data_IF_494333279794
#
_entry.id   IF_494333279794
#
_cell.length_a   1.000
_cell.length_b   1.000
_cell.length_c   1.000
_cell.angle_alpha   90.00
_cell.angle_beta   90.00
_cell.angle_gamma   90.00
#
_symmetry.space_group_name_H-M   'P 1'
#
loop_
_entity.id
_entity.type
_entity.pdbx_description
1 polymer ?
#
# COMPACT_ATOMS: atom_id res chain seq x y z
N UNK A 1 79.18 -3.99 -150.29
CA UNK A 1 78.36 -2.76 -150.54
C UNK A 1 77.66 -3.36 -151.61
N UNK A 2 76.57 -3.91 -151.12
CA UNK A 2 75.55 -4.22 -151.95
C UNK A 2 74.10 -3.43 -151.60
N UNK A 3 73.61 -2.57 -152.69
CA UNK A 3 72.33 -1.28 -152.70
C UNK A 3 71.49 -1.47 -152.13
N UNK A 4 70.85 -1.02 -151.10
CA UNK A 4 69.49 -1.17 -150.43
C UNK A 4 68.49 -1.22 -151.37
N UNK A 5 68.36 -0.67 -152.18
CA UNK A 5 67.99 -1.39 -153.99
C UNK A 5 67.74 -2.10 -154.54
N UNK A 6 69.02 -3.31 -154.21
CA UNK A 6 68.86 -4.77 -154.86
C UNK A 6 68.66 -5.43 -153.87
N UNK A 7 68.66 -5.34 -152.45
CA UNK A 7 68.07 -6.42 -151.81
C UNK A 7 66.60 -5.85 -151.76
N UNK A 8 65.97 -4.94 -152.09
CA UNK A 8 64.32 -4.87 -152.01
C UNK A 8 63.99 -5.37 -153.39
N UNK A 9 64.70 -5.39 -154.40
CA UNK A 9 64.61 -6.34 -155.68
C UNK A 9 64.27 -7.88 -155.55
N UNK A 10 65.73 -8.48 -154.42
CA UNK A 10 65.78 -9.69 -153.84
C UNK A 10 64.41 -9.95 -152.92
N UNK A 11 64.21 -8.86 -152.32
CA UNK A 11 62.79 -9.42 -151.50
C UNK A 11 61.40 -9.31 -151.76
N UNK A 12 61.29 -8.80 -153.27
CA UNK A 12 60.16 -8.47 -153.62
C UNK A 12 60.13 -9.92 -154.83
N UNK A 13 61.27 -10.56 -155.24
CA UNK A 13 61.38 -12.00 -156.03
C UNK A 13 60.78 -12.92 -155.29
N UNK A 14 61.46 -13.30 -153.71
CA UNK A 14 61.35 -14.02 -152.83
C UNK A 14 59.94 -13.78 -152.04
N UNK A 15 59.10 -12.91 -152.06
CA UNK A 15 57.93 -12.48 -151.84
C UNK A 15 56.99 -12.74 -153.26
N UNK A 16 57.40 -12.32 -154.35
CA UNK A 16 56.28 -12.79 -155.60
C UNK A 16 56.18 -14.62 -155.58
N UNK A 17 57.42 -15.02 -155.04
CA UNK A 17 57.53 -16.97 -155.01
C UNK A 17 56.75 -17.62 -153.95
N UNK A 18 56.67 -16.81 -152.67
CA UNK A 18 56.05 -16.80 -151.86
C UNK A 18 54.34 -17.04 -151.90
N UNK A 19 54.08 -15.86 -152.36
CA UNK A 19 52.56 -15.81 -153.08
C UNK A 19 52.17 -16.54 -153.91
N UNK A 20 53.23 -17.21 -154.89
CA UNK A 20 52.50 -17.98 -155.57
C UNK A 20 52.54 -19.72 -155.49
N UNK A 21 53.07 -20.21 -154.22
CA UNK A 21 52.84 -21.18 -153.34
C UNK A 21 51.71 -20.85 -151.91
N UNK A 22 51.05 -20.08 -151.86
CA UNK A 22 50.38 -20.01 -150.97
C UNK A 22 50.85 -20.17 -149.46
N UNK A 23 51.89 -19.60 -149.34
CA UNK A 23 52.85 -19.91 -147.89
C UNK A 23 52.97 -18.56 -147.25
N UNK A 24 51.95 -18.51 -145.77
CA UNK A 24 52.87 -17.28 -145.01
C UNK A 24 53.64 -16.67 -145.18
N UNK A 25 54.00 -15.29 -145.25
CA UNK A 25 55.87 -14.54 -145.07
C UNK A 25 56.14 -15.01 -143.91
N UNK A 26 55.10 -15.55 -142.80
CA UNK A 26 55.68 -16.39 -141.44
C UNK A 26 56.34 -17.50 -141.30
N UNK A 27 55.71 -18.53 -142.36
CA UNK A 27 56.36 -20.23 -142.94
C UNK A 27 57.27 -20.29 -143.62
N UNK A 28 58.02 -19.14 -144.06
CA UNK A 28 59.38 -19.21 -144.40
C UNK A 28 60.33 -18.57 -144.28
N UNK A 29 60.59 -17.76 -142.72
CA UNK A 29 61.22 -16.80 -142.13
C UNK A 29 62.20 -17.67 -141.67
N UNK A 30 63.63 -17.96 -140.80
CA UNK A 30 64.28 -18.53 -140.18
C UNK A 30 63.92 -17.80 -138.68
N UNK A 31 63.72 -18.55 -138.01
CA UNK A 31 63.09 -17.73 -136.66
C UNK A 31 63.80 -16.99 -135.52
N UNK A 32 65.16 -16.81 -136.12
CA UNK A 32 66.00 -15.82 -135.57
C UNK A 32 65.27 -14.20 -136.81
N UNK A 33 64.88 -14.30 -137.34
CA UNK A 33 64.49 -12.80 -138.62
C UNK A 33 62.92 -12.07 -138.13
N UNK A 34 62.02 -13.23 -137.38
CA UNK A 34 60.96 -13.31 -136.69
C UNK A 34 60.78 -12.60 -135.83
N UNK A 35 61.86 -12.39 -134.57
CA UNK A 35 62.09 -12.07 -134.10
C UNK A 35 62.73 -10.60 -133.96
N UNK A 36 63.52 -10.43 -135.31
CA UNK A 36 64.23 -9.23 -135.22
C UNK A 36 62.53 -8.23 -136.20
N UNK A 37 61.89 -8.98 -136.51
CA UNK A 37 60.81 -8.01 -137.02
C UNK A 37 59.75 -7.68 -135.85
N UNK A 38 59.67 -8.50 -135.00
CA UNK A 38 58.16 -8.42 -133.62
C UNK A 38 59.44 -7.10 -133.30
N UNK A 39 60.71 -7.35 -132.67
CA UNK A 39 61.22 -6.14 -132.18
C UNK A 39 60.88 -4.71 -132.46
N UNK A 40 61.36 -4.63 -134.39
CA UNK A 40 60.76 -3.38 -135.03
C UNK A 40 59.29 -2.84 -134.87
N UNK A 41 58.59 -3.49 -134.95
CA UNK A 41 57.30 -3.21 -134.79
C UNK A 41 56.79 -2.92 -133.42
N UNK A 42 57.38 -3.65 -131.92
CA UNK A 42 57.35 -3.06 -130.73
C UNK A 42 58.16 -1.26 -130.68
N UNK A 43 59.25 -1.38 -131.36
CA UNK A 43 60.10 -0.39 -131.39
C UNK A 43 59.40 0.60 -131.70
N UNK A 44 58.68 0.35 -133.10
CA UNK A 44 57.64 1.74 -133.27
C UNK A 44 56.16 1.95 -132.41
N UNK A 45 55.94 1.10 -131.86
CA UNK A 45 55.01 1.08 -131.00
C UNK A 45 55.21 1.74 -129.80
N UNK A 46 56.45 1.69 -129.19
CA UNK A 46 57.30 2.08 -128.35
C UNK A 46 57.49 3.37 -128.49
N UNK A 47 57.90 4.14 -129.43
CA UNK A 47 57.90 5.63 -130.15
C UNK A 47 56.67 6.11 -129.95
N UNK A 48 55.85 5.64 -130.72
CA UNK A 48 54.32 6.59 -130.47
C UNK A 48 53.80 6.40 -129.58
N UNK A 49 54.12 5.58 -128.71
CA UNK A 49 53.46 5.59 -126.80
C UNK A 49 54.34 6.90 -126.28
N UNK A 50 55.32 6.61 -126.58
CA UNK A 50 56.63 7.64 -125.97
C UNK A 50 55.88 9.16 -126.63
N UNK A 51 55.64 9.42 -127.66
CA UNK A 51 55.04 10.71 -128.39
C UNK A 51 53.70 11.11 -127.65
N UNK A 52 52.81 10.16 -127.61
CA UNK A 52 51.57 10.25 -127.06
C UNK A 52 51.45 10.91 -125.81
N UNK A 53 52.50 10.08 -125.10
CA UNK A 53 52.98 10.56 -123.48
C UNK A 53 53.74 11.49 -123.16
N UNK A 54 54.70 11.88 -124.32
CA UNK A 54 54.80 13.42 -124.13
C UNK A 54 54.14 14.46 -124.64
N UNK A 55 52.89 14.22 -125.88
CA UNK A 55 52.08 15.02 -125.73
C UNK A 55 50.72 15.40 -124.79
N UNK A 56 51.02 14.26 -123.75
CA UNK A 56 49.91 13.96 -122.80
C UNK A 56 50.50 15.05 -121.63
N UNK A 57 51.62 14.74 -121.09
CA UNK A 57 52.56 15.64 -120.50
C UNK A 57 52.74 17.04 -120.79
N UNK A 58 52.93 17.24 -121.64
CA UNK A 58 52.75 19.02 -122.08
C UNK A 58 51.44 19.65 -121.77
N UNK A 59 49.73 18.48 -122.61
CA UNK A 59 48.82 19.12 -122.37
C UNK A 59 48.68 19.67 -120.34
N UNK A 60 49.25 18.39 -119.66
CA UNK A 60 49.03 18.55 -118.22
C UNK A 60 49.54 19.63 -117.72
N UNK A 61 51.12 19.91 -117.93
CA UNK A 61 51.37 21.05 -117.86
C UNK A 61 51.37 22.02 -118.06
N UNK A 62 50.39 22.54 -119.15
CA UNK A 62 49.36 23.85 -119.39
C UNK A 62 48.38 23.65 -118.72
N UNK A 63 47.54 22.93 -118.41
CA UNK A 63 46.30 22.63 -117.68
C UNK A 63 46.51 22.92 -116.10
N UNK A 64 47.90 22.41 -115.57
CA UNK A 64 48.31 22.77 -114.22
C UNK A 64 49.01 24.53 -114.29
N UNK A 65 49.41 24.98 -115.40
CA UNK A 65 49.86 26.28 -115.50
C UNK A 65 48.31 26.99 -115.31
N UNK A 66 47.45 26.96 -116.27
CA UNK A 66 46.19 27.15 -116.07
C UNK A 66 45.19 27.04 -114.63
N UNK A 67 45.82 26.16 -113.68
CA UNK A 67 44.93 25.72 -112.32
C UNK A 67 45.61 27.06 -111.21
N UNK A 68 46.81 27.15 -111.87
CA UNK A 68 47.96 28.07 -111.17
C UNK A 68 47.35 29.90 -110.85
N UNK A 69 47.10 29.62 -112.57
CA UNK A 69 46.99 31.33 -113.03
C UNK A 69 45.41 31.35 -112.13
N UNK A 70 44.33 30.10 -112.28
CA UNK A 70 43.31 30.53 -111.30
C UNK A 70 43.22 30.93 -110.14
N UNK A 71 44.05 30.05 -109.43
CA UNK A 71 44.58 30.35 -107.83
C UNK A 71 44.62 31.55 -107.56
N UNK A 72 45.66 32.19 -108.52
CA UNK A 72 46.43 33.16 -108.01
C UNK A 72 45.51 34.69 -109.00
N UNK A 73 44.85 34.39 -109.41
CA UNK A 73 43.54 35.15 -110.22
C UNK A 73 42.55 35.61 -108.61
N UNK A 74 42.19 33.72 -107.77
CA UNK A 74 41.50 33.98 -106.61
C UNK A 74 41.84 34.55 -105.57
N UNK A 75 43.09 34.54 -105.08
CA UNK A 75 44.20 35.10 -104.44
C UNK A 75 43.67 36.80 -104.65
N UNK A 76 43.87 37.40 -105.78
CA UNK A 76 44.19 38.48 -105.94
C UNK A 76 42.66 39.26 -105.61
N UNK A 77 41.83 38.44 -105.62
CA UNK A 77 39.92 38.80 -105.51
C UNK A 77 39.39 38.90 -104.30
N UNK A 78 40.51 38.11 -103.20
CA UNK A 78 40.70 37.94 -101.75
C UNK A 78 41.29 38.95 -101.24
N UNK A 79 42.44 39.41 -101.78
CA UNK A 79 43.19 40.31 -101.47
C UNK A 79 42.77 41.65 -101.80
N UNK A 80 41.97 41.77 -102.80
CA UNK A 80 41.32 42.86 -103.21
C UNK A 80 39.90 43.44 -102.67
N UNK A 81 39.40 42.80 -101.65
CA UNK A 81 38.20 42.98 -101.38
C UNK A 81 38.13 44.22 -100.68
N UNK A 82 37.28 45.18 -100.78
CA UNK A 82 37.04 46.95 -100.57
C UNK A 82 37.48 46.54 -98.69
N UNK A 83 38.04 47.57 -98.45
CA UNK A 83 38.43 47.83 -97.22
C UNK A 83 37.18 48.14 -96.31
N UNK A 84 36.01 48.34 -96.50
CA UNK A 84 34.86 48.82 -96.08
C UNK A 84 34.53 46.68 -95.38
N UNK A 85 34.73 45.90 -96.43
CA UNK A 85 33.94 44.66 -96.23
C UNK A 85 34.98 43.91 -94.78
N UNK A 86 36.45 43.97 -94.66
CA UNK A 86 37.26 44.17 -93.94
C UNK A 86 36.78 44.38 -92.66
N UNK A 87 36.39 45.92 -92.89
CA UNK A 87 35.94 46.46 -91.54
C UNK A 87 35.25 46.14 -90.75
N UNK A 88 33.81 45.90 -91.86
CA UNK A 88 32.21 45.43 -91.20
C UNK A 88 33.11 44.09 -90.50
N UNK A 89 34.09 43.00 -91.24
CA UNK A 89 34.05 41.75 -90.75
C UNK A 89 34.89 41.94 -89.17
N UNK A 90 35.78 43.04 -88.82
CA UNK A 90 36.22 43.35 -87.77
C UNK A 90 35.18 43.48 -86.97
N UNK A 91 34.38 44.32 -87.43
CA UNK A 91 33.05 44.80 -86.28
C UNK A 91 31.89 43.85 -85.96
N UNK A 92 31.82 42.40 -86.70
CA UNK A 92 31.17 41.50 -86.61
C UNK A 92 31.52 40.86 -85.42
N UNK A 93 33.12 40.59 -85.86
CA UNK A 93 33.60 39.64 -84.75
C UNK A 93 33.46 40.30 -83.45
N UNK A 94 34.07 41.84 -83.28
CA UNK A 94 33.81 42.65 -82.22
C UNK A 94 32.44 42.69 -81.56
N UNK A 95 31.40 42.56 -82.32
CA UNK A 95 30.35 42.44 -82.10
C UNK A 95 29.66 40.95 -80.69
N UNK A 96 30.43 39.70 -81.66
CA UNK A 96 30.01 38.31 -81.39
C UNK A 96 30.82 38.29 -79.87
N UNK A 97 31.86 38.98 -79.91
CA UNK A 97 32.97 38.76 -78.97
C UNK A 97 32.19 39.47 -78.02
N UNK A 98 31.21 40.77 -78.19
CA UNK A 98 30.61 41.50 -76.65
C UNK A 98 29.30 40.95 -76.58
N UNK A 99 28.80 40.02 -77.39
CA UNK A 99 27.84 39.44 -77.16
C UNK A 99 28.05 38.27 -76.32
N UNK A 100 28.99 37.45 -76.54
CA UNK A 100 29.40 36.19 -75.58
C UNK A 100 29.91 37.17 -74.80
N UNK A 101 30.72 38.31 -73.70
CA UNK A 101 31.16 38.52 -72.86
C UNK A 101 29.99 39.17 -72.00
N UNK A 102 29.03 39.70 -72.45
CA UNK A 102 27.72 40.29 -71.80
C UNK A 102 26.79 38.83 -71.34
N UNK A 103 26.85 37.58 -72.56
CA UNK A 103 26.27 36.56 -72.22
C UNK A 103 27.14 35.48 -70.86
N UNK A 104 28.17 35.99 -70.96
CA UNK A 104 28.76 35.08 -69.45
C UNK A 104 28.78 35.64 -68.56
N UNK A 105 28.61 37.19 -68.82
CA UNK A 105 28.21 37.66 -67.42
C UNK A 105 27.17 38.01 -66.23
N UNK A 106 25.51 37.56 -67.66
CA UNK A 106 23.91 37.43 -67.43
C UNK A 106 24.14 35.97 -66.85
N UNK A 107 24.83 35.36 -67.71
CA UNK A 107 24.99 33.34 -66.87
C UNK A 107 25.83 33.28 -65.52
N UNK A 108 26.51 34.36 -65.13
CA UNK A 108 27.42 34.48 -63.64
C UNK A 108 26.23 35.20 -62.86
N UNK A 109 25.93 36.40 -62.87
CA UNK A 109 24.57 37.06 -62.16
C UNK A 109 23.71 36.15 -62.17
N UNK A 110 23.17 35.83 -63.09
CA UNK A 110 21.61 34.16 -63.11
C UNK A 110 21.98 33.48 -61.99
N UNK A 111 23.55 32.58 -62.45
CA UNK A 111 24.04 31.55 -61.25
C UNK A 111 24.18 32.10 -59.87
N UNK A 112 24.71 33.44 -59.33
CA UNK A 112 24.83 33.73 -58.07
C UNK A 112 23.29 34.03 -57.98
N UNK A 113 22.57 34.76 -58.50
CA UNK A 113 20.73 34.71 -57.97
C UNK A 113 20.23 33.79 -57.21
N UNK A 114 20.45 32.74 -58.15
CA UNK A 114 20.08 31.02 -57.86
C UNK A 114 20.51 30.75 -56.64
N UNK A 115 21.78 31.01 -56.15
CA UNK A 115 22.71 30.71 -55.19
C UNK A 115 21.77 31.41 -53.83
N UNK A 116 21.93 32.81 -54.11
CA UNK A 116 20.84 33.45 -53.24
C UNK A 116 19.92 32.75 -52.55
N UNK A 117 19.06 32.71 -53.35
CA UNK A 117 17.84 32.15 -53.55
C UNK A 117 17.48 30.86 -52.99
N UNK A 118 18.57 29.99 -53.10
CA UNK A 118 18.57 28.22 -52.35
C UNK A 118 19.19 28.87 -51.05
N UNK A 119 20.15 29.57 -50.88
CA UNK A 119 20.70 29.76 -49.21
C UNK A 119 19.61 30.63 -48.58
N UNK A 120 18.73 31.61 -48.93
CA UNK A 120 17.70 32.40 -48.08
C UNK A 120 16.46 31.40 -47.94
N UNK A 121 15.82 29.89 -48.66
CA UNK A 121 15.00 29.34 -48.48
C UNK A 121 15.62 28.19 -47.36
N UNK A 122 17.00 28.09 -47.49
CA UNK A 122 17.49 27.41 -46.46
C UNK A 122 17.64 28.11 -45.53
N UNK A 123 17.82 29.44 -44.97
CA UNK A 123 17.68 30.15 -43.74
C UNK A 123 15.96 30.37 -43.36
N UNK A 124 15.60 30.88 -44.16
CA UNK A 124 13.87 30.76 -44.02
C UNK A 124 12.99 29.20 -43.38
N UNK A 125 13.86 27.89 -44.01
CA UNK A 125 13.44 26.32 -43.42
C UNK A 125 14.20 26.17 -41.79
N UNK A 126 15.26 26.81 -41.47
CA UNK A 126 15.85 26.92 -40.25
C UNK A 126 15.27 28.16 -39.35
N UNK A 127 15.02 29.07 -39.85
CA UNK A 127 14.08 30.28 -38.87
C UNK A 127 12.82 29.19 -38.56
N UNK A 128 12.11 28.13 -39.13
CA UNK A 128 10.84 28.02 -38.66
C UNK A 128 11.41 27.43 -38.33
N UNK A 129 12.13 26.08 -38.05
CA UNK A 129 12.58 25.16 -37.26
C UNK A 129 12.88 25.44 -35.66
N UNK A 130 13.74 26.49 -35.73
CA UNK A 130 14.20 27.46 -34.67
C UNK A 130 13.11 28.31 -34.30
N UNK A 131 12.05 28.45 -34.57
CA UNK A 131 10.29 28.97 -34.21
C UNK A 131 9.46 27.90 -33.52
N UNK A 132 9.72 26.86 -34.33
CA UNK A 132 8.78 25.97 -33.95
C UNK A 132 9.81 25.11 -32.59
N UNK A 133 10.90 24.88 -32.21
CA UNK A 133 11.63 24.63 -31.21
C UNK A 133 11.25 25.90 -30.21
N UNK A 134 11.36 26.80 -30.17
CA UNK A 134 11.35 28.20 -29.52
C UNK A 134 9.96 27.89 -28.90
N UNK A 135 8.91 27.63 -29.93
CA UNK A 135 6.51 27.45 -29.10
C UNK A 135 6.81 25.92 -28.51
N UNK A 136 8.11 24.87 -28.43
CA UNK A 136 7.84 23.66 -27.79
C UNK A 136 8.55 23.86 -26.51
N UNK A 137 9.74 24.61 -26.24
CA UNK A 137 10.79 25.00 -25.10
C UNK A 137 9.50 26.12 -24.23
N UNK A 138 8.75 27.28 -24.87
CA UNK A 138 7.70 28.11 -24.11
C UNK A 138 6.56 27.12 -23.40
N UNK A 139 5.66 26.19 -24.45
CA UNK A 139 5.11 25.28 -23.65
C UNK A 139 5.59 24.21 -22.99
N UNK A 140 6.67 23.68 -22.89
CA UNK A 140 7.73 22.91 -21.73
C UNK A 140 7.65 23.73 -20.25
N UNK A 141 7.82 24.84 -20.62
CA UNK A 141 8.39 25.60 -19.37
C UNK A 141 7.27 26.09 -18.72
N UNK A 142 5.77 26.32 -19.52
CA UNK A 142 4.56 26.60 -18.87
C UNK A 142 4.20 25.33 -17.91
N UNK A 143 4.41 24.17 -19.02
CA UNK A 143 3.89 22.98 -18.17
C UNK A 143 4.81 22.36 -16.85
N UNK A 144 5.93 22.86 -17.11
CA UNK A 144 6.80 23.01 -15.68
C UNK A 144 6.30 23.65 -14.67
N UNK A 145 6.14 25.03 -15.16
CA UNK A 145 5.28 25.79 -13.88
C UNK A 145 4.52 25.79 -13.29
N UNK A 146 3.27 24.92 -14.00
CA UNK A 146 2.17 24.57 -13.84
C UNK A 146 2.50 23.32 -12.43
N UNK A 147 3.17 22.22 -13.29
CA UNK A 147 3.66 20.97 -12.29
C UNK A 147 4.73 21.71 -10.97
N UNK A 148 5.39 22.81 -10.82
CA UNK A 148 6.09 23.00 -9.85
C UNK A 148 4.95 23.85 -8.83
N UNK A 149 3.80 24.58 -9.18
CA UNK A 149 3.04 25.25 -8.61
C UNK A 149 1.89 23.90 -8.01
N UNK A 150 1.63 22.67 -8.33
CA UNK A 150 1.55 21.42 -7.99
C UNK A 150 1.89 20.84 -7.02
N UNK A 151 2.78 20.88 -6.96
CA UNK A 151 3.89 20.31 -5.74
C UNK A 151 3.82 20.74 -4.79
N UNK A 152 4.05 22.18 -5.21
CA UNK A 152 3.86 23.33 -3.89
C UNK A 152 2.68 23.15 -2.68
N UNK A 153 1.29 23.34 -3.43
CA UNK A 153 0.48 22.71 -3.17
C UNK A 153 -0.08 21.75 -2.22
N UNK A 154 0.40 20.34 -3.19
CA UNK A 154 0.45 19.41 -2.40
C UNK A 154 1.25 19.24 -1.59
N UNK A 155 2.36 19.99 -0.93
CA UNK A 155 3.51 19.96 0.20
C UNK A 155 2.88 20.57 0.51
N UNK A 156 2.07 21.78 0.95
CA UNK A 156 1.29 22.50 1.74
C UNK A 156 0.26 21.51 2.35
N UNK A 157 -0.91 20.89 1.35
CA UNK A 157 -1.50 20.44 2.23
C UNK A 157 -1.30 19.27 3.00
N UNK A 158 0.32 18.50 2.47
CA UNK A 158 0.87 17.55 3.14
C UNK A 158 1.00 17.84 4.72
N UNK A 159 2.09 19.13 4.79
CA UNK A 159 2.12 19.79 6.07
C UNK A 159 1.21 19.98 6.77
N UNK A 160 -0.09 20.81 6.55
CA UNK A 160 -1.17 20.74 6.99
C UNK A 160 -1.69 19.88 7.79
N UNK A 161 -1.94 18.57 6.77
CA UNK A 161 -2.58 16.96 7.24
C UNK A 161 -1.33 16.62 8.53
N UNK A 162 -0.06 16.72 8.27
CA UNK A 162 0.85 16.09 9.88
C UNK A 162 0.92 16.79 10.96
N UNK A 163 0.57 18.34 10.32
CA UNK A 163 0.41 19.61 11.65
C UNK A 163 -1.12 18.58 12.48
N UNK A 164 -1.86 18.46 11.99
CA UNK A 164 -3.21 17.84 12.48
C UNK A 164 -3.06 16.72 13.32
N UNK A 165 -2.51 15.70 12.40
CA UNK A 165 -1.89 14.13 12.56
C UNK A 165 -1.53 14.49 14.33
N UNK A 166 -0.02 15.60 13.71
CA UNK A 166 0.41 15.48 15.59
C UNK A 166 -0.55 16.19 16.53
N UNK A 167 -1.11 16.93 16.23
CA UNK A 167 -1.90 17.41 16.96
C UNK A 167 -3.18 16.81 17.45
N UNK A 168 -3.53 15.83 16.88
CA UNK A 168 -4.77 14.74 17.09
C UNK A 168 -3.80 13.56 18.29
N UNK A 169 -2.61 13.04 17.80
CA UNK A 169 -1.91 12.47 18.67
C UNK A 169 -1.21 12.89 19.83
N UNK A 170 -1.08 13.87 20.12
CA UNK A 170 -0.78 14.80 21.32
C UNK A 170 -2.22 14.71 22.24
N UNK A 171 -3.41 15.10 21.22
CA UNK A 171 -4.62 14.81 22.54
C UNK A 171 -5.14 13.58 22.75
N UNK A 172 -4.52 12.46 21.96
CA UNK A 172 -4.98 10.88 22.27
C UNK A 172 -3.97 10.88 23.25
N UNK A 173 -2.59 10.77 23.48
CA UNK A 173 -2.03 10.99 24.52
C UNK A 173 -2.20 11.76 25.79
N UNK A 174 -2.82 13.15 25.95
CA UNK A 174 -2.88 13.79 27.26
C UNK A 174 -4.52 12.95 27.49
N UNK A 175 -5.44 12.62 26.66
CA UNK A 175 -6.68 11.91 27.31
C UNK A 175 -6.49 10.26 27.86
N UNK A 176 -5.23 9.53 26.86
CA UNK A 176 -4.48 8.49 27.77
C UNK A 176 -4.20 8.71 28.96
N UNK A 177 -3.49 9.54 29.10
CA UNK A 177 -3.04 9.77 30.78
C UNK A 177 -4.11 10.22 31.69
N UNK A 178 -4.99 11.04 31.48
CA UNK A 178 -6.14 11.66 32.29
C UNK A 178 -7.11 10.05 32.54
N UNK A 179 -6.83 9.03 31.70
CA UNK A 179 -7.62 7.79 31.64
C UNK A 179 -6.48 6.55 32.72
N UNK A 180 -5.44 6.83 32.09
CA UNK A 180 -4.61 6.38 33.18
C UNK A 180 -4.48 6.55 34.13
N UNK A 181 -4.35 7.74 34.92
CA UNK A 181 -4.54 8.21 36.22
C UNK A 181 -5.66 7.70 36.75
N UNK A 182 -7.51 8.25 36.23
CA UNK A 182 -7.90 7.87 36.62
C UNK A 182 -8.54 6.31 37.34
N UNK A 183 -7.62 5.59 36.00
CA UNK A 183 -7.86 3.68 36.61
C UNK A 183 -7.03 3.70 37.83
N UNK A 184 -5.74 4.54 37.78
CA UNK A 184 -4.59 4.48 39.25
C UNK A 184 -5.65 4.81 40.49
N UNK A 185 -6.59 6.00 40.59
CA UNK A 185 -7.15 6.39 41.58
C UNK A 185 -8.54 5.64 42.07
N UNK A 186 -9.03 4.96 41.06
CA UNK A 186 -10.12 3.89 41.11
C UNK A 186 -9.75 2.23 41.92
N UNK A 187 -8.45 2.19 41.04
CA UNK A 187 -7.56 0.94 41.79
C UNK A 187 -7.42 1.49 43.27
N UNK A 188 -6.81 2.74 43.79
CA UNK A 188 -6.49 2.59 44.85
C UNK A 188 -7.85 2.89 45.87
N UNK A 189 -8.60 3.58 45.81
CA UNK A 189 -10.56 3.37 46.11
C UNK A 189 -10.51 1.93 46.08
N UNK A 190 -10.23 1.02 44.95
CA UNK A 190 -10.99 -0.98 45.36
C UNK A 190 -9.92 -0.92 46.47
N UNK A 191 -8.57 -1.00 46.86
CA UNK A 191 -7.73 -1.43 47.28
C UNK A 191 -7.85 -1.00 48.90
N UNK A 192 -8.02 0.22 48.95
CA UNK A 192 -8.97 0.90 49.95
C UNK A 192 -10.01 0.18 50.66
N UNK A 193 -11.17 0.02 49.87
CA UNK A 193 -12.94 -0.55 50.39
C UNK A 193 -12.25 -1.79 50.42
N UNK A 194 -11.70 -2.94 50.08
CA UNK A 194 -10.87 -4.71 50.29
C UNK A 194 -10.36 -4.12 51.78
N UNK A 195 -9.24 -3.45 51.82
CA UNK A 195 -8.66 -2.98 53.50
C UNK A 195 -9.73 -2.68 54.21
N UNK A 196 -10.41 -1.70 54.14
CA UNK A 196 -11.67 -1.49 54.61
C UNK A 196 -12.57 -2.59 55.50
N UNK A 197 -13.06 -3.39 53.71
CA UNK A 197 -14.30 -4.90 54.51
C UNK A 197 -13.45 -5.90 55.21
N UNK A 198 -12.42 -6.17 54.67
CA UNK A 198 -11.22 -7.24 55.60
C UNK A 198 -11.45 -6.76 57.02
N UNK A 199 -11.57 -5.53 57.38
CA UNK A 199 -11.09 -5.36 58.94
C UNK A 199 -12.89 -5.19 59.40
N UNK A 200 -13.81 -5.05 58.73
CA UNK A 200 -14.97 -5.60 59.24
C UNK A 200 -15.20 -6.61 59.26
N UNK A 201 -14.95 -7.86 58.78
CA UNK A 201 -14.96 -8.77 59.00
C UNK A 201 -14.46 -9.40 60.24
N UNK A 202 -13.29 -8.99 60.13
CA UNK A 202 -12.40 -9.18 61.44
C UNK A 202 -12.87 -8.50 62.73
N UNK A 203 -13.37 -7.73 62.77
CA UNK A 203 -14.53 -7.06 63.59
C UNK A 203 -15.94 -7.88 63.86
N UNK A 204 -16.50 -8.19 62.95
CA UNK A 204 -17.53 -8.94 62.99
C UNK A 204 -17.16 -10.07 63.48
N UNK A 205 -16.02 -11.09 63.04
CA UNK A 205 -15.71 -12.36 63.51
C UNK A 205 -15.25 -12.23 64.95
N UNK A 206 -14.81 -10.73 65.71
CA UNK A 206 -14.79 -10.43 66.90
C UNK A 206 -16.01 -10.47 67.77
N UNK A 207 -17.06 -9.44 66.95
CA UNK A 207 -17.97 -9.58 67.99
C UNK A 207 -18.72 -10.81 68.16
N UNK A 208 -18.96 -11.74 67.20
CA UNK A 208 -19.71 -13.14 67.08
C UNK A 208 -18.81 -13.83 68.03
N UNK A 209 -17.53 -13.67 68.49
CA UNK A 209 -16.61 -14.80 69.56
C UNK A 209 -16.82 -14.24 70.70
N UNK A 210 -17.37 -12.70 71.26
CA UNK A 210 -17.45 -12.14 72.18
C UNK A 210 -19.16 -12.09 72.34
N UNK A 211 -19.92 -12.33 71.74
CA UNK A 211 -21.26 -12.64 71.62
C UNK A 211 -21.75 -14.29 72.09
N UNK A 212 -20.93 -14.81 71.36
CA UNK A 212 -21.00 -16.25 72.10
C UNK A 212 -20.22 -16.59 73.11
N UNK A 213 -18.91 -16.29 73.71
CA UNK A 213 -18.59 -16.33 75.38
C UNK A 213 -19.95 -15.32 76.24
N UNK A 214 -20.34 -14.16 76.07
CA UNK A 214 -21.50 -13.54 76.56
C UNK A 214 -22.69 -14.70 76.63
N UNK A 215 -23.16 -15.13 75.88
CA UNK A 215 -23.70 -15.93 75.53
C UNK A 215 -23.77 -17.02 76.41
N UNK A 216 -22.93 -18.37 76.52
CA UNK A 216 -21.98 -19.25 77.11
C UNK A 216 -21.75 -18.84 78.89
N UNK A 217 -21.49 -17.96 79.08
CA UNK A 217 -21.11 -17.17 80.06
C UNK A 217 -23.20 -17.31 81.36
N UNK A 218 -23.92 -16.92 80.21
CA UNK A 218 -25.10 -16.64 80.78
C UNK A 218 -25.73 -17.68 80.75
N UNK A 219 -25.65 -18.50 80.03
CA UNK A 219 -25.71 -20.19 79.73
C UNK A 219 -25.47 -20.92 81.26
N UNK A 220 -24.43 -20.56 81.52
CA UNK A 220 -23.48 -21.23 82.83
C UNK A 220 -23.67 -20.98 83.84
N UNK A 221 -24.10 -19.26 83.72
CA UNK A 221 -24.64 -19.01 85.44
C UNK A 221 -25.92 -19.26 85.19
N UNK A 222 -27.05 -19.25 84.29
CA UNK A 222 -28.44 -19.78 84.82
C UNK A 222 -28.40 -21.31 85.10
N UNK A 223 -27.35 -21.82 84.79
CA UNK A 223 -27.29 -23.28 85.26
C UNK A 223 -26.99 -23.23 86.57
N UNK A 224 -25.86 -22.77 86.90
CA UNK A 224 -25.63 -22.83 88.25
C UNK A 224 -26.45 -21.79 89.18
N UNK A 225 -27.16 -20.83 88.94
CA UNK A 225 -28.37 -20.50 89.18
C UNK A 225 -29.42 -20.98 89.73
N UNK A 226 -29.84 -22.06 88.53
CA UNK A 226 -30.76 -23.01 88.93
C UNK A 226 -30.57 -24.20 89.79
N UNK A 227 -29.11 -25.08 89.85
CA UNK A 227 -28.26 -25.48 90.56
C UNK A 227 -28.81 -24.91 92.45
N UNK A 228 -28.04 -24.15 92.83
CA UNK A 228 -28.55 -23.04 93.71
C UNK A 228 -29.77 -23.26 93.87
N UNK A 229 -30.36 -22.81 93.37
CA UNK A 229 -32.49 -22.59 93.64
C UNK A 229 -32.60 -24.44 94.13
N UNK A 230 -32.29 -25.25 93.29
CA UNK A 230 -32.68 -26.21 93.61
C UNK A 230 -32.03 -27.28 94.82
N UNK A 231 -30.68 -26.86 95.13
CA UNK A 231 -30.28 -27.53 95.68
C UNK A 231 -30.58 -26.54 97.50
N UNK A 232 -31.31 -25.33 96.89
CA UNK A 232 -31.79 -24.75 98.46
C UNK A 232 -33.59 -25.00 98.55
N UNK A 233 -34.40 -25.55 97.89
CA UNK A 233 -35.20 -25.78 97.81
C UNK A 233 -35.24 -27.03 98.45
N UNK A 234 -34.57 -28.12 98.31
CA UNK A 234 -34.32 -29.10 98.75
C UNK A 234 -33.78 -29.06 100.54
N UNK A 235 -33.44 -28.16 100.87
CA UNK A 235 -32.43 -28.07 101.92
C UNK A 235 -34.01 -27.81 102.81
N UNK A 236 -34.68 -26.33 102.15
CA UNK A 236 -35.97 -25.88 102.76
C UNK A 236 -37.35 -26.91 102.68
N UNK A 237 -37.81 -28.09 102.00
CA UNK A 237 -38.19 -28.98 102.22
C UNK A 237 -37.91 -29.73 103.04
N UNK A 238 -36.59 -29.93 103.48
CA UNK A 238 -36.20 -31.13 104.57
C UNK A 238 -36.39 -30.18 105.75
N UNK A 239 -35.78 -28.53 105.76
CA UNK A 239 -36.41 -28.16 107.56
C UNK A 239 -37.74 -28.04 107.68
N UNK A 240 -38.88 -27.71 106.33
CA UNK A 240 -39.88 -27.40 106.49
C UNK A 240 -40.85 -28.90 106.80
N UNK A 241 -40.70 -30.41 106.39
CA UNK A 241 -40.62 -31.83 106.63
C UNK A 241 -40.66 -31.71 108.13
N UNK A 242 -39.53 -31.27 108.99
CA UNK A 242 -38.60 -31.28 110.18
C UNK A 242 -39.34 -30.22 110.89
N UNK A 243 -39.87 -29.24 110.89
CA UNK A 243 -40.95 -28.06 111.38
C UNK A 243 -42.15 -28.68 111.36
N UNK A 244 -42.57 -29.25 110.33
CA UNK A 244 -44.26 -30.01 110.25
C UNK A 244 -44.22 -30.86 111.56
N UNK A 245 -42.98 -32.01 111.59
CA UNK A 245 -43.01 -32.73 112.55
C UNK A 245 -43.46 -32.26 113.63
N UNK A 246 -42.41 -31.25 113.71
CA UNK A 246 -42.23 -30.56 115.43
C UNK A 246 -43.34 -30.13 115.78
N UNK A 247 -44.15 -29.42 115.11
CA UNK A 247 -45.85 -28.49 114.89
C UNK A 247 -46.75 -29.80 115.29
N UNK A 248 -46.63 -30.66 114.39
CA UNK A 248 -47.57 -32.10 114.70
C UNK A 248 -47.16 -32.62 116.02
N UNK A 249 -46.04 -32.58 116.41
CA UNK A 249 -45.67 -33.56 117.52
C UNK A 249 -46.40 -32.68 118.90
N UNK A 250 -45.91 -31.20 119.17
CA UNK A 250 -46.46 -30.46 120.29
C UNK A 250 -47.92 -30.61 120.11
N UNK A 251 -48.89 -30.45 118.56
CA UNK A 251 -49.67 -30.12 118.55
C UNK A 251 -50.57 -31.57 119.51
N UNK A 252 -49.77 -32.57 118.74
CA UNK A 252 -50.24 -34.28 119.92
C UNK A 252 -50.46 -33.82 121.09
N UNK A 253 -49.43 -33.62 121.78
CA UNK A 253 -49.08 -33.32 123.33
C UNK A 253 -49.70 -32.14 123.47
N UNK A 254 -50.21 -30.93 122.83
CA UNK A 254 -50.86 -30.23 123.39
C UNK A 254 -52.45 -30.97 123.15
N UNK A 255 -53.11 -31.88 122.77
CA UNK A 255 -54.60 -32.38 122.32
C UNK A 255 -54.90 -32.68 123.50
N UNK A 256 -54.66 -33.64 124.22
CA UNK A 256 -55.07 -34.23 126.09
C UNK A 256 -55.15 -32.89 126.69
N UNK A 257 -53.95 -32.24 127.25
CA UNK A 257 -54.20 -31.37 127.66
C UNK A 257 -55.61 -30.22 127.88
N UNK A 258 -55.54 -29.91 126.16
CA UNK A 258 -56.54 -29.26 125.93
C UNK A 258 -58.00 -29.66 126.11
N UNK A 259 -57.93 -31.03 125.46
CA UNK A 259 -59.68 -31.55 126.50
C UNK A 259 -59.61 -31.83 127.92
N UNK A 260 -58.42 -32.10 128.35
CA UNK A 260 -58.51 -32.47 129.81
C UNK A 260 -59.18 -30.55 130.39
N UNK A 261 -58.38 -29.56 130.31
CA UNK A 261 -59.21 -28.15 130.46
C UNK A 261 -60.36 -28.08 129.94
N UNK A 262 -60.24 -28.26 128.66
CA UNK A 262 -62.07 -28.55 128.47
C UNK A 262 -62.95 -29.01 129.23
N UNK A 263 -62.91 -30.59 129.56
CA UNK A 263 -63.32 -31.32 130.64
C UNK A 263 -63.61 -30.49 131.96
N UNK A 264 -62.51 -30.00 132.62
CA UNK A 264 -62.42 -29.66 133.67
C UNK A 264 -63.14 -27.50 133.75
N UNK A 265 -63.20 -27.25 132.87
CA UNK A 265 -64.07 -26.17 132.60
C UNK A 265 -65.73 -26.52 132.42
N UNK A 266 -66.04 -27.40 131.89
CA UNK A 266 -67.35 -28.37 132.06
C UNK A 266 -67.90 -28.63 133.10
N UNK A 267 -67.07 -29.19 134.15
CA UNK A 267 -66.91 -29.76 135.80
C UNK A 267 -67.25 -27.96 136.08
N UNK A 268 -66.45 -27.36 136.28
CA UNK A 268 -66.79 -25.85 136.46
C UNK A 268 -68.09 -25.28 136.45
N UNK A 269 -68.38 -25.41 135.55
CA UNK A 269 -69.82 -24.87 135.02
C UNK A 269 -70.67 -25.51 135.93
N UNK A 270 -70.43 -26.74 135.58
CA UNK A 270 -71.67 -27.79 136.42
C UNK A 270 -72.06 -27.15 137.90
N UNK A 271 -70.37 -26.78 138.64
CA UNK A 271 -70.66 -27.04 139.90
C UNK A 271 -71.02 -25.45 139.85
N UNK A 272 -70.71 -24.60 139.32
CA UNK A 272 -71.34 -23.19 138.96
C UNK A 272 -72.79 -23.16 138.75
N UNK A 273 -73.57 -23.83 138.34
CA UNK A 273 -74.82 -24.54 138.06
C UNK A 273 -75.52 -24.28 138.87
N UNK A 274 -75.12 -25.76 139.67
CA UNK A 274 -75.22 -26.10 140.86
C UNK A 274 -75.60 -25.00 141.69
N UNK A 275 -74.43 -24.05 142.68
CA UNK A 275 -74.48 -23.45 143.23
C UNK A 275 -75.26 -22.10 143.11
N UNK A 276 -75.30 -21.90 141.72
CA UNK A 276 -76.53 -20.80 141.46
C UNK A 276 -78.03 -21.30 141.74
N UNK A 277 -78.02 -22.66 141.30
CA UNK A 277 -79.44 -23.22 141.28
C UNK A 277 -79.87 -23.22 143.25
N UNK A 278 -79.01 -23.39 143.98
CA UNK A 278 -78.83 -23.52 144.97
C UNK A 278 -79.08 -21.89 145.83
N UNK A 279 -78.61 -21.25 145.40
CA UNK A 279 -78.74 -19.64 145.65
C UNK A 279 -79.96 -19.29 145.35
N UNK A 280 -80.22 -19.52 144.28
CA UNK A 280 -82.11 -19.10 144.06
C UNK A 280 -83.19 -19.30 145.04
N UNK A 281 -83.82 -18.48 145.36
CA UNK A 281 -84.50 -18.11 146.25
C UNK A 281 -86.33 -19.15 146.00
N UNK A 282 -86.21 -19.40 145.01
CA UNK A 282 -86.95 -20.28 144.63
C UNK A 282 -87.08 -22.17 144.13
N UNK A 283 -85.81 -22.43 144.50
CA UNK A 283 -85.29 -23.79 143.74
C UNK A 283 -85.97 -25.13 144.72
N UNK A 284 -86.48 -25.70 144.24
CA UNK A 284 -87.31 -27.65 144.71
C UNK A 284 -85.58 -27.92 144.93
N UNK A 285 -85.82 -28.65 146.05
CA UNK A 285 -84.42 -29.59 146.77
C UNK A 285 -84.16 -30.21 145.32
N UNK A 286 -82.32 -29.66 144.96
CA UNK A 286 -82.01 -30.74 144.22
C UNK A 286 -81.29 -31.98 144.81
N UNK A 287 -82.72 -32.86 143.86
CA UNK A 287 -82.55 -34.73 144.77
C UNK A 287 -81.70 -35.28 144.00
N UNK A 288 -80.78 -34.61 143.15
CA UNK A 288 -79.80 -35.84 142.78
C UNK A 288 -78.66 -34.98 141.71
N UNK A 289 -77.34 -34.96 141.96
CA UNK A 289 -75.90 -34.73 140.97
C UNK A 289 -76.37 -34.88 139.60
N UNK A 290 -76.11 -34.05 138.14
CA UNK A 290 -76.24 -34.50 137.29
C UNK A 290 -75.26 -35.53 137.31
N UNK A 291 -76.19 -36.66 135.72
CA UNK A 291 -75.60 -38.05 135.75
C UNK A 291 -73.87 -37.33 135.11
N UNK A 292 -74.33 -36.42 134.02
CA UNK A 292 -73.19 -35.87 133.50
C UNK A 292 -71.61 -35.47 134.48
N UNK A 293 -71.91 -34.83 135.70
CA UNK A 293 -70.86 -34.68 135.97
C UNK A 293 -69.83 -35.63 136.74
N UNK A 294 -70.14 -37.01 136.86
CA UNK A 294 -69.49 -38.39 137.19
C UNK A 294 -68.95 -38.69 135.46
N UNK A 295 -69.78 -38.65 134.66
CA UNK A 295 -69.14 -38.99 133.04
C UNK A 295 -68.03 -37.99 133.31
N UNK A 296 -68.28 -36.68 133.09
CA UNK A 296 -66.77 -35.50 132.98
C UNK A 296 -65.74 -36.10 133.70
N UNK A 297 -66.07 -35.68 135.16
CA UNK A 297 -64.95 -36.27 136.08
C UNK A 297 -64.43 -37.40 135.09
N UNK A 298 -65.03 -38.70 134.88
CA UNK A 298 -64.30 -39.91 134.65
C UNK A 298 -63.79 -39.68 133.59
N UNK A 299 -64.10 -38.56 132.35
CA UNK A 299 -63.54 -38.22 131.00
C UNK A 299 -62.52 -36.95 131.08
N UNK A 300 -62.53 -36.45 132.20
CA UNK A 300 -61.12 -35.71 132.86
C UNK A 300 -59.96 -36.43 133.33
N UNK A 301 -60.19 -37.49 134.18
CA UNK A 301 -59.21 -38.27 134.44
C UNK A 301 -58.75 -39.29 133.48
N UNK A 302 -59.69 -39.90 132.39
CA UNK A 302 -58.96 -40.55 131.30
C UNK A 302 -57.78 -39.91 130.39
N UNK A 303 -58.87 -38.57 130.19
CA UNK A 303 -57.79 -37.44 129.29
C UNK A 303 -56.12 -37.30 130.39
N UNK A 304 -56.26 -37.05 131.67
CA UNK A 304 -55.37 -36.56 132.43
C UNK A 304 -54.16 -38.42 132.67
N UNK A 305 -54.86 -39.45 132.38
CA UNK A 305 -54.13 -40.81 132.48
C UNK A 305 -53.80 -40.87 131.05
N UNK A 306 -54.26 -40.44 130.15
CA UNK A 306 -53.58 -40.16 128.84
C UNK A 306 -52.14 -39.42 128.61
N UNK A 307 -52.24 -37.94 128.85
CA UNK A 307 -51.52 -37.42 129.25
C UNK A 307 -50.18 -37.89 130.12
N UNK A 308 -50.18 -37.99 131.40
CA UNK A 308 -49.35 -38.97 132.02
C UNK A 308 -48.72 -39.71 131.41
N UNK A 309 -49.47 -41.16 130.64
CA UNK A 309 -48.95 -42.14 129.99
C UNK A 309 -47.90 -41.61 128.47
N UNK A 310 -48.84 -40.64 128.18
CA UNK A 310 -47.79 -40.11 126.99
C UNK A 310 -46.75 -39.36 127.23
N UNK A 311 -46.89 -38.58 128.50
CA UNK A 311 -45.05 -38.61 129.08
C UNK A 311 -44.17 -39.30 129.67
N UNK A 312 -44.87 -40.24 130.00
CA UNK A 312 -44.16 -41.30 130.34
C UNK A 312 -43.29 -42.38 129.02
N UNK A 313 -43.81 -41.87 127.98
CA UNK A 313 -43.03 -42.81 127.05
C UNK A 313 -42.14 -41.44 126.34
N UNK A 314 -41.62 -40.46 126.14
CA UNK A 314 -40.95 -39.69 126.15
C UNK A 314 -39.32 -39.48 126.65
#
# INVERSE_FOLDING_TARGET
MTSRGDLQKQLVHIMGVINAQDLKFEDVMPDDMQVHFQYMTELKSARTYIKEVEAREKELQQANAHLLEQLQAKQTEIDDQPAEFKSLKVELQLSENRIEYYKEIAEHEQARTERYERRMEEAIKLQAVADAESRKSKRLEQSLSVCEARTCKLLEKNRAMAERYESQQEEHRKLLGEKDDRIFELTNRINQLEEENLQTVENSEQVTETYDSLLNNIEQESLNATDIINSKSATLEVERRSNDQVYSAIASELAPLSRFYGHAFSVLGIYQSILQDLSSQHSRAVTSIPKSLDAELDSANDQLYAYKHLVADL
#
